data_IF_229219003898
#
_entry.id   IF_229219003898
#
_cell.length_a   1.000
_cell.length_b   1.000
_cell.length_c   1.000
_cell.angle_alpha   90.00
_cell.angle_beta   90.00
_cell.angle_gamma   90.00
#
_symmetry.space_group_name_H-M   'P 1'
#
loop_
_entity.id
_entity.type
_entity.pdbx_description
1 polymer ?
#
# COMPACT_ATOMS: atom_id res chain seq x y z
N UNK A 1 36.26 28.75 5.95
CA UNK A 1 35.26 28.54 5.46
C UNK A 1 35.36 27.44 5.29
N UNK A 2 34.70 26.58 6.68
CA UNK A 2 34.76 24.98 6.28
C UNK A 2 33.52 24.41 5.15
N UNK A 3 34.40 24.12 4.20
CA UNK A 3 34.00 23.86 2.86
C UNK A 3 33.31 21.93 3.54
N UNK A 4 31.71 22.11 4.02
CA UNK A 4 31.16 21.07 4.55
C UNK A 4 31.31 19.63 3.56
N UNK A 5 32.11 19.05 3.19
CA UNK A 5 32.47 18.08 2.25
C UNK A 5 31.04 17.30 2.02
N UNK A 6 30.68 17.10 0.96
CA UNK A 6 29.68 16.10 0.26
C UNK A 6 29.70 14.94 0.87
N UNK A 7 28.77 14.79 1.74
CA UNK A 7 28.23 13.42 2.40
C UNK A 7 28.04 11.96 0.94
N UNK A 8 28.64 11.23 1.62
CA UNK A 8 28.84 10.07 0.85
C UNK A 8 27.87 9.19 1.01
N UNK A 9 27.15 9.04 -0.66
CA UNK A 9 25.78 8.02 -0.36
C UNK A 9 26.37 6.60 -0.50
N UNK A 10 26.03 5.60 0.59
CA UNK A 10 26.04 4.17 0.63
C UNK A 10 24.84 3.30 0.11
N UNK A 11 25.05 2.34 -0.28
CA UNK A 11 24.18 1.26 -0.23
C UNK A 11 23.96 0.54 0.52
N UNK A 12 22.43 -0.11 1.04
CA UNK A 12 22.26 -1.00 1.90
C UNK A 12 21.38 -2.24 1.12
N UNK A 13 21.22 -3.70 1.11
CA UNK A 13 20.64 -4.76 1.15
C UNK A 13 19.38 -4.58 1.58
N UNK A 14 18.20 -5.88 1.56
CA UNK A 14 17.23 -6.02 2.36
C UNK A 14 17.49 -6.68 3.55
N UNK A 15 18.78 -7.82 3.78
CA UNK A 15 18.75 -7.97 4.93
C UNK A 15 19.74 -6.84 5.55
N UNK A 16 20.84 -6.32 5.62
CA UNK A 16 21.23 -5.51 6.63
C UNK A 16 20.41 -4.73 6.83
N UNK A 17 19.29 -3.82 5.91
CA UNK A 17 18.29 -3.11 6.26
C UNK A 17 17.38 -3.62 7.88
N UNK A 18 17.14 -4.70 7.56
CA UNK A 18 16.22 -5.47 8.66
C UNK A 18 17.18 -5.24 10.19
N UNK A 19 18.68 -5.56 10.19
CA UNK A 19 19.11 -5.28 11.01
C UNK A 19 19.37 -3.96 11.82
N UNK A 20 19.28 -3.71 10.84
CA UNK A 20 19.44 -1.44 11.18
C UNK A 20 17.97 -1.24 11.62
N UNK A 21 16.86 -1.91 11.19
CA UNK A 21 15.37 -1.74 11.37
C UNK A 21 15.08 -1.60 12.85
N UNK A 22 15.84 -2.63 13.52
CA UNK A 22 16.09 -2.78 15.23
C UNK A 22 16.10 -1.42 15.78
N UNK A 23 17.10 -0.92 15.29
CA UNK A 23 17.13 0.52 16.38
C UNK A 23 16.44 1.95 15.31
N UNK A 24 15.86 2.69 16.67
CA UNK A 24 15.16 3.63 16.42
C UNK A 24 15.56 5.13 15.71
N UNK A 25 16.74 5.32 15.31
CA UNK A 25 17.20 6.05 14.99
C UNK A 25 17.15 5.99 13.63
N UNK A 26 16.38 4.70 12.90
CA UNK A 26 16.62 5.30 11.32
C UNK A 26 14.78 5.27 10.96
N UNK A 27 15.16 6.11 9.75
CA UNK A 27 13.79 6.51 8.70
C UNK A 27 14.36 5.99 7.54
N UNK A 28 12.88 5.12 7.18
CA UNK A 28 12.83 4.25 5.81
C UNK A 28 12.18 5.72 4.69
N UNK A 29 12.45 6.06 3.88
CA UNK A 29 12.03 6.99 3.22
C UNK A 29 11.60 6.49 1.46
N UNK A 30 10.28 5.99 0.90
CA UNK A 30 9.45 5.79 -0.21
C UNK A 30 9.59 6.92 -1.07
N UNK A 31 10.19 6.88 -2.08
CA UNK A 31 10.08 8.14 -2.78
C UNK A 31 9.19 7.88 -4.00
N UNK A 32 8.25 6.39 -4.08
CA UNK A 32 7.61 6.16 -5.83
C UNK A 32 6.32 7.35 -5.03
N UNK A 33 5.68 7.19 -6.40
CA UNK A 33 5.01 8.09 -6.61
C UNK A 33 3.15 6.98 -6.44
N UNK A 34 2.22 7.39 -7.11
CA UNK A 34 1.04 6.85 -7.23
C UNK A 34 0.85 5.55 -6.91
N UNK A 35 2.15 5.05 -7.23
CA UNK A 35 1.96 3.45 -6.97
C UNK A 35 2.27 2.60 -6.06
N UNK A 36 2.24 3.57 -4.81
CA UNK A 36 2.43 2.96 -3.23
C UNK A 36 1.43 2.44 -2.86
N UNK A 37 0.25 3.12 -3.37
CA UNK A 37 -1.50 3.06 -2.74
C UNK A 37 -1.76 1.88 -2.88
N UNK A 38 -1.01 0.84 -4.22
CA UNK A 38 -1.47 -0.32 -4.75
C UNK A 38 -0.80 -1.22 -4.54
N UNK A 39 0.67 -1.41 -4.33
CA UNK A 39 1.69 -2.26 -3.96
C UNK A 39 1.68 -2.71 -2.63
N UNK A 40 1.22 -1.70 -2.12
CA UNK A 40 1.86 -1.43 -0.41
C UNK A 40 3.28 -1.04 -0.27
N UNK A 41 3.43 -1.20 1.30
CA UNK A 41 4.81 -0.60 1.12
C UNK A 41 5.75 -1.07 3.03
N UNK A 42 6.73 -0.49 2.79
CA UNK A 42 7.66 -0.84 3.95
C UNK A 42 7.03 -0.61 5.11
N UNK A 43 6.38 -1.18 6.16
CA UNK A 43 6.23 -0.59 7.66
C UNK A 43 7.03 0.51 8.11
N UNK A 44 6.37 1.52 9.01
CA UNK A 44 6.74 2.42 8.64
C UNK A 44 7.59 3.66 7.94
N UNK A 45 7.87 3.03 6.51
CA UNK A 45 8.04 4.21 5.38
C UNK A 45 7.42 5.45 5.50
N UNK A 46 8.26 6.90 5.46
CA UNK A 46 7.51 8.08 4.80
C UNK A 46 7.91 7.99 3.39
N UNK A 47 6.55 8.89 3.17
CA UNK A 47 6.54 8.74 1.68
C UNK A 47 6.64 10.27 1.41
N UNK A 48 7.66 10.62 0.27
CA UNK A 48 7.52 11.56 -0.42
C UNK A 48 8.39 11.40 -1.95
N UNK A 49 7.22 11.60 -2.76
CA UNK A 49 7.12 11.51 -4.13
C UNK A 49 7.93 12.40 -5.02
N UNK A 50 8.40 11.39 -6.02
CA UNK A 50 10.15 11.55 -6.85
C UNK A 50 10.11 13.20 -7.22
N UNK A 51 8.72 13.28 -8.31
CA UNK A 51 8.57 14.57 -8.74
C UNK A 51 8.73 16.48 -7.74
N UNK A 52 7.63 16.14 -6.76
CA UNK A 52 7.94 17.32 -5.80
C UNK A 52 8.81 17.53 -4.53
N UNK A 53 10.13 16.11 -4.71
CA UNK A 53 11.00 15.74 -3.65
C UNK A 53 11.35 17.09 -3.26
N UNK A 54 12.12 18.01 -3.95
CA UNK A 54 13.05 19.30 -3.61
C UNK A 54 12.09 20.25 -2.84
N UNK A 55 10.78 20.65 -3.38
CA UNK A 55 10.38 21.47 -2.52
C UNK A 55 9.58 20.68 -1.16
N UNK A 56 9.54 19.42 -0.57
CA UNK A 56 9.09 18.88 0.29
C UNK A 56 10.60 18.23 1.05
N UNK A 57 11.66 18.60 0.79
CA UNK A 57 12.78 18.44 1.79
C UNK A 57 12.76 18.99 2.90
N UNK A 58 12.23 20.04 3.48
CA UNK A 58 12.01 20.99 4.46
C UNK A 58 11.01 20.01 5.45
N UNK A 59 10.08 19.43 4.71
CA UNK A 59 9.37 18.88 5.36
C UNK A 59 9.19 17.55 5.97
N UNK A 60 10.65 16.83 4.98
CA UNK A 60 11.47 15.40 5.44
C UNK A 60 11.99 16.11 6.45
N UNK A 61 13.19 16.88 6.77
CA UNK A 61 13.76 17.31 7.85
C UNK A 61 13.10 17.13 8.77
N UNK A 62 12.12 17.86 8.55
CA UNK A 62 11.28 17.94 10.22
C UNK A 62 10.67 17.00 10.61
N UNK A 63 10.64 15.65 9.45
CA UNK A 63 9.51 14.27 10.02
C UNK A 63 10.65 13.31 10.61
N UNK A 64 12.56 13.74 10.39
CA UNK A 64 13.11 13.00 10.64
C UNK A 64 14.10 13.41 12.01
N UNK A 65 13.45 14.44 12.32
CA UNK A 65 14.01 15.04 13.63
C UNK A 65 14.27 14.27 14.22
N UNK A 66 15.61 13.91 15.06
CA UNK A 66 16.02 12.98 16.22
C UNK A 66 16.88 11.64 15.07
N UNK A 67 16.60 11.28 13.98
CA UNK A 67 16.95 10.23 12.97
C UNK A 67 18.53 10.70 12.44
N UNK A 68 19.03 9.86 12.52
CA UNK A 68 20.62 10.20 12.37
C UNK A 68 20.65 8.96 11.18
N UNK A 69 20.03 7.84 10.54
CA UNK A 69 20.68 7.09 9.25
C UNK A 69 18.56 7.41 8.55
N UNK A 70 19.19 7.87 7.64
CA UNK A 70 17.91 7.89 6.53
C UNK A 70 18.03 6.75 4.84
N UNK A 71 17.30 6.11 4.98
CA UNK A 71 17.53 4.88 4.05
C UNK A 71 16.39 5.21 2.57
N UNK A 72 16.67 5.35 1.45
CA UNK A 72 16.05 5.96 0.31
C UNK A 72 15.29 4.65 -0.18
N UNK A 73 14.25 4.66 -0.92
CA UNK A 73 14.22 3.26 -1.91
C UNK A 73 13.08 4.25 -2.63
N UNK A 74 13.36 3.41 -4.00
CA UNK A 74 12.00 3.45 -4.99
C UNK A 74 11.37 2.13 -5.34
N UNK A 75 10.97 1.89 -6.53
CA UNK A 75 10.62 0.51 -7.36
C UNK A 75 11.49 -0.20 -7.22
N UNK A 76 12.58 -0.09 -7.83
CA UNK A 76 14.08 -0.93 -8.22
C UNK A 76 15.32 -0.05 -7.34
N UNK A 77 15.23 1.18 -7.35
CA UNK A 77 16.06 2.36 -6.90
C UNK A 77 17.16 2.41 -7.47
N UNK A 78 16.92 2.63 -9.02
CA UNK A 78 17.92 2.76 -9.87
C UNK A 78 17.77 4.22 -10.42
N UNK A 79 16.96 5.10 -10.43
CA UNK A 79 17.06 6.31 -10.64
C UNK A 79 16.24 7.46 -9.87
N UNK A 80 15.00 7.12 -9.55
CA UNK A 80 14.71 7.71 -8.26
C UNK A 80 15.30 7.65 -7.27
N UNK A 81 15.46 7.08 -6.49
CA UNK A 81 16.06 6.45 -4.91
C UNK A 81 17.40 7.36 -5.27
N UNK A 82 18.11 6.95 -5.60
CA UNK A 82 19.48 7.96 -5.99
C UNK A 82 19.53 9.70 -6.17
N UNK A 83 18.77 9.73 -7.28
CA UNK A 83 18.45 11.21 -7.14
C UNK A 83 18.28 11.66 -6.24
N UNK A 84 17.23 11.42 -5.50
CA UNK A 84 16.41 12.35 -4.23
C UNK A 84 17.64 12.08 -2.80
N UNK A 85 18.24 10.99 -2.89
CA UNK A 85 19.34 10.39 -1.87
C UNK A 85 20.38 12.07 -2.10
N UNK A 86 20.84 12.00 -3.84
CA UNK A 86 22.15 13.29 -3.69
C UNK A 86 21.51 14.15 -3.66
N UNK A 87 19.89 14.53 -3.89
CA UNK A 87 18.96 16.12 -4.13
C UNK A 87 19.31 16.82 -2.09
N UNK A 88 19.05 15.26 -1.38
CA UNK A 88 18.89 15.72 -0.02
C UNK A 88 20.59 16.18 0.30
N UNK A 89 21.42 15.17 -0.17
CA UNK A 89 22.87 15.76 0.20
C UNK A 89 23.21 17.31 0.02
N UNK A 90 22.61 16.56 -1.60
CA UNK A 90 23.33 18.57 -1.33
C UNK A 90 22.53 20.11 -1.15
N UNK A 91 21.26 19.31 -0.25
CA UNK A 91 20.45 20.28 0.54
C UNK A 91 21.11 20.91 2.21
N UNK A 92 21.58 19.61 2.39
CA UNK A 92 22.10 19.50 3.47
C UNK A 92 24.06 20.24 3.71
N UNK A 93 24.23 20.05 2.62
CA UNK A 93 25.58 20.88 2.30
C UNK A 93 25.54 22.12 2.20
N UNK A 94 24.53 22.82 2.16
CA UNK A 94 23.97 24.13 1.82
C UNK A 94 23.31 24.96 3.02
N UNK A 95 22.84 23.72 4.15
CA UNK A 95 22.39 24.38 5.57
C UNK A 95 23.47 24.59 6.65
N UNK A 96 23.86 25.64 6.86
CA UNK A 96 24.48 26.17 7.99
C UNK A 96 23.93 25.04 9.39
N UNK A 97 22.91 24.87 9.49
CA UNK A 97 22.80 24.14 10.96
C UNK A 97 22.61 22.68 10.26
N UNK A 98 23.07 21.85 12.09
CA UNK A 98 23.39 20.66 12.07
C UNK A 98 22.18 19.37 12.20
N UNK A 99 21.14 19.41 11.35
CA UNK A 99 20.19 18.15 11.41
C UNK A 99 19.88 17.08 11.92
N UNK A 100 21.15 16.89 12.39
CA UNK A 100 21.36 15.50 12.96
C UNK A 100 21.25 14.30 12.29
N UNK A 101 21.21 14.22 10.99
CA UNK A 101 21.62 13.61 10.16
C UNK A 101 23.04 13.24 9.63
N UNK A 102 23.75 11.53 9.87
CA UNK A 102 25.05 11.58 9.57
C UNK A 102 24.87 10.48 8.53
N UNK A 103 23.92 9.58 8.37
CA UNK A 103 24.07 8.46 7.28
C UNK A 103 22.96 8.62 6.33
N UNK A 104 22.96 8.73 4.77
CA UNK A 104 22.68 8.59 4.02
C UNK A 104 22.81 7.06 2.81
N UNK A 105 21.62 6.63 2.85
CA UNK A 105 21.79 5.03 2.30
C UNK A 105 20.50 5.04 1.33
N UNK A 106 20.86 4.38 0.20
CA UNK A 106 20.09 3.97 -0.40
C UNK A 106 19.58 2.14 -0.57
N UNK A 107 18.43 1.99 -0.35
CA UNK A 107 17.94 0.08 -0.36
C UNK A 107 18.78 -0.17 -1.92
N UNK A 108 19.10 -1.08 -1.90
CA UNK A 108 19.35 -2.04 -3.18
C UNK A 108 18.45 -2.33 -3.59
N UNK A 109 17.87 -2.83 -5.00
CA UNK A 109 16.74 -3.29 -6.07
C UNK A 109 15.35 -2.85 -4.75
N UNK A 110 15.44 -1.87 -4.19
CA UNK A 110 13.98 -1.05 -4.05
C UNK A 110 13.20 -1.81 -3.51
N UNK A 111 11.59 -1.80 -3.80
CA UNK A 111 10.57 -2.30 -2.88
C UNK A 111 10.49 -3.65 -3.94
N UNK A 112 10.63 -3.77 -5.06
CA UNK A 112 11.20 -5.02 -5.48
C UNK A 112 11.92 -6.17 -5.02
N UNK A 113 12.83 -5.68 -4.64
CA UNK A 113 13.64 -6.77 -4.37
C UNK A 113 13.07 -6.83 -2.38
N UNK A 114 12.73 -5.97 -1.47
CA UNK A 114 12.04 -6.48 -0.35
C UNK A 114 11.12 -6.97 -0.69
N UNK A 115 10.00 -6.96 -1.63
CA UNK A 115 9.02 -7.96 -1.68
C UNK A 115 9.42 -9.55 -2.11
N UNK A 116 10.56 -9.34 -3.18
CA UNK A 116 10.82 -10.74 -3.31
C UNK A 116 11.74 -11.50 -2.64
N UNK A 117 12.00 -11.04 -1.38
CA UNK A 117 12.98 -11.38 -0.19
C UNK A 117 11.51 -11.72 1.02
N UNK A 118 10.19 -11.79 0.62
CA UNK A 118 9.38 -12.32 1.38
C UNK A 118 9.24 -11.70 2.84
N UNK A 119 9.68 -10.29 3.01
CA UNK A 119 9.56 -9.36 3.93
C UNK A 119 8.26 -9.02 4.23
N UNK A 120 8.21 -8.38 5.48
CA UNK A 120 6.73 -7.69 6.19
C UNK A 120 6.37 -6.80 5.02
N UNK A 121 5.55 -6.52 5.20
CA UNK A 121 5.00 -5.15 3.85
C UNK A 121 3.61 -4.71 4.29
N UNK A 122 3.49 -3.32 4.25
CA UNK A 122 1.90 -3.02 4.85
C UNK A 122 1.56 -2.79 4.17
N UNK A 123 0.06 -3.16 3.70
CA UNK A 123 -0.82 -2.62 2.40
C UNK A 123 -1.32 -3.64 1.22
N UNK A 124 -0.80 -4.57 1.36
CA UNK A 124 -1.35 -5.96 1.38
C UNK A 124 -2.23 -6.80 1.94
N UNK A 125 -3.28 -6.23 2.36
CA UNK A 125 -4.50 -6.53 3.06
C UNK A 125 -4.83 -7.88 2.58
N UNK A 126 -3.69 -8.99 2.89
CA UNK A 126 -3.50 -10.24 2.07
C UNK A 126 -5.26 -10.87 0.99
N UNK A 127 -5.78 -10.27 0.11
CA UNK A 127 -6.32 -11.02 -0.77
C UNK A 127 -6.30 -12.62 -0.84
N UNK A 128 -5.37 -12.76 -0.39
CA UNK A 128 -4.55 -14.33 0.21
C UNK A 128 -5.55 -14.50 0.73
N UNK A 129 -4.86 -13.78 2.50
CA UNK A 129 -6.02 -14.54 3.73
C UNK A 129 -7.56 -13.79 3.42
N UNK A 130 -8.20 -13.39 2.95
CA UNK A 130 -9.38 -13.07 2.67
C UNK A 130 -10.11 -13.98 1.58
N UNK A 131 -9.56 -14.16 0.36
CA UNK A 131 -10.03 -15.58 -0.42
C UNK A 131 -9.36 -16.87 -0.02
N UNK A 132 -8.49 -17.10 0.90
CA UNK A 132 -8.36 -18.15 2.10
C UNK A 132 -9.10 -18.59 2.48
N UNK A 133 -9.61 -17.41 3.48
CA UNK A 133 -10.70 -17.33 4.47
C UNK A 133 -12.13 -17.73 3.68
N UNK A 134 -12.49 -16.73 2.86
CA UNK A 134 -13.76 -16.97 1.88
C UNK A 134 -13.63 -18.64 1.23
N UNK A 135 -12.07 -19.46 0.78
CA UNK A 135 -12.44 -20.47 0.27
C UNK A 135 -12.81 -21.35 1.42
N UNK A 136 -12.10 -21.12 2.82
CA UNK A 136 -12.88 -22.48 3.92
C UNK A 136 -13.97 -21.75 3.78
N UNK A 137 -14.46 -20.86 4.00
CA UNK A 137 -16.11 -20.69 4.42
C UNK A 137 -16.68 -21.62 3.43
N UNK A 138 -16.54 -21.34 1.87
CA UNK A 138 -17.13 -22.22 0.83
C UNK A 138 -17.49 -23.49 1.05
N UNK A 139 -16.01 -24.28 1.71
CA UNK A 139 -15.83 -25.70 2.44
C UNK A 139 -16.64 -26.07 2.93
N UNK A 140 -16.62 -25.01 3.81
CA UNK A 140 -17.36 -25.16 5.25
C UNK A 140 -19.08 -25.00 4.86
N UNK A 141 -19.48 -24.17 4.46
CA UNK A 141 -20.58 -23.90 3.86
C UNK A 141 -21.39 -24.00 2.37
N UNK A 142 -19.89 -25.59 1.88
CA UNK A 142 -20.55 -26.25 0.82
C UNK A 142 -22.03 -26.64 1.13
N UNK A 143 -22.85 -25.46 -0.89
CA UNK A 143 -23.85 -26.70 -1.14
C UNK A 143 -25.18 -26.01 -0.82
N UNK A 144 -24.91 -24.70 -0.86
CA UNK A 144 -26.29 -24.30 -1.54
C UNK A 144 -26.79 -23.15 -2.60
N UNK A 145 -25.21 -23.32 -3.80
CA UNK A 145 -25.46 -22.60 -4.86
C UNK A 145 -26.22 -23.63 -5.85
N UNK A 146 -27.79 -24.16 -5.98
CA UNK A 146 -28.33 -24.59 -7.12
C UNK A 146 -28.07 -23.20 -8.39
N UNK A 147 -27.56 -23.71 -8.98
CA UNK A 147 -27.37 -23.51 -10.62
C UNK A 147 -28.49 -23.31 -10.80
N UNK A 148 -29.19 -22.25 -11.36
CA UNK A 148 -30.45 -22.17 -11.89
C UNK A 148 -30.57 -23.13 -12.93
N UNK A 149 -31.77 -23.37 -13.10
CA UNK A 149 -31.95 -24.60 -14.43
C UNK A 149 -31.93 -23.08 -15.46
N UNK A 150 -31.58 -24.23 -16.29
CA UNK A 150 -30.80 -23.31 -17.70
C UNK A 150 -32.49 -22.43 -18.21
N UNK A 151 -33.00 -21.36 -18.64
CA UNK A 151 -33.49 -20.67 -19.13
C UNK A 151 -34.39 -21.62 -20.42
N UNK A 152 -35.54 -22.09 -20.53
CA UNK A 152 -35.50 -23.00 -21.68
C UNK A 152 -35.33 -22.54 -23.09
N UNK A 153 -35.19 -22.97 -24.10
CA UNK A 153 -34.91 -22.66 -24.86
C UNK A 153 -35.77 -22.05 -26.03
N UNK A 154 -36.56 -21.00 -25.57
CA UNK A 154 -37.13 -19.83 -26.57
C UNK A 154 -37.47 -18.71 -25.87
N UNK A 155 -36.87 -17.73 -26.29
CA UNK A 155 -37.60 -16.40 -26.33
C UNK A 155 -37.50 -16.32 -27.49
N UNK A 156 -39.05 -16.27 -28.33
CA UNK A 156 -39.20 -15.95 -29.48
C UNK A 156 -39.57 -14.52 -29.95
N UNK A 157 -38.63 -13.65 -29.55
CA UNK A 157 -38.42 -12.00 -30.08
C UNK A 157 -37.23 -11.78 -30.29
N UNK A 158 -36.87 -11.90 -31.86
CA UNK A 158 -36.36 -11.38 -33.00
C UNK A 158 -36.08 -9.76 -32.82
N UNK A 159 -34.85 -9.11 -32.09
CA UNK A 159 -34.32 -7.54 -32.24
C UNK A 159 -34.15 -7.30 -33.38
N UNK A 160 -35.19 -6.23 -34.24
CA UNK A 160 -35.26 -5.82 -35.58
C UNK A 160 -33.68 -5.00 -35.26
N UNK A 161 -32.49 -5.17 -36.58
CA UNK A 161 -31.47 -5.04 -36.86
C UNK A 161 -31.95 -3.37 -37.21
N UNK A 162 -31.24 -2.53 -35.97
CA UNK A 162 -30.81 -1.02 -36.43
C UNK A 162 -29.78 -0.52 -36.22
N UNK A 163 -28.68 -0.01 -37.40
CA UNK A 163 -27.33 0.66 -37.16
C UNK A 163 -27.54 1.61 -36.48
N UNK A 164 -26.73 2.15 -35.70
CA UNK A 164 -25.51 3.44 -35.78
C UNK A 164 -24.59 3.22 -35.05
N UNK A 165 -23.41 2.56 -35.52
CA UNK A 165 -22.08 2.39 -34.99
C UNK A 165 -21.24 3.92 -35.12
N UNK A 166 -21.32 4.72 -33.93
CA UNK A 166 -20.57 5.82 -33.79
C UNK A 166 -19.59 5.22 -33.14
N UNK A 167 -18.56 6.00 -33.86
CA UNK A 167 -16.98 5.34 -32.89
C UNK A 167 -16.80 6.20 -31.99
N UNK A 168 -16.64 6.14 -30.77
CA UNK A 168 -16.25 6.74 -30.00
C UNK A 168 -14.57 6.65 -29.33
N UNK A 169 -13.70 7.58 -29.26
CA UNK A 169 -12.65 7.13 -28.73
C UNK A 169 -12.50 7.04 -27.03
N UNK A 170 -11.09 5.96 -26.87
CA UNK A 170 -11.22 5.33 -26.06
C UNK A 170 -10.55 5.54 -24.42
N UNK A 171 -10.90 6.89 -24.68
CA UNK A 171 -10.56 7.66 -23.41
C UNK A 171 -11.96 8.92 -22.46
N UNK A 172 -12.87 8.28 -22.43
CA UNK A 172 -13.76 8.83 -21.47
C UNK A 172 -14.35 7.45 -21.20
N UNK A 173 -15.05 7.01 -20.04
CA UNK A 173 -15.67 6.56 -19.21
C UNK A 173 -15.13 5.22 -18.13
N UNK A 174 -14.70 6.31 -16.50
CA UNK A 174 -14.30 5.71 -16.16
C UNK A 174 -14.94 6.57 -14.70
N UNK A 175 -15.93 6.01 -14.18
CA UNK A 175 -17.33 7.02 -13.05
C UNK A 175 -17.66 7.68 -14.01
N UNK A 176 -19.44 7.44 -13.72
CA UNK A 176 -19.71 6.69 -12.43
C UNK A 176 -21.33 6.30 -13.14
N UNK A 177 -21.16 4.95 -13.17
CA UNK A 177 -22.42 3.88 -13.00
C UNK A 177 -22.31 2.63 -11.94
N UNK A 178 -21.88 3.14 -10.55
CA UNK A 178 -22.04 1.85 -9.46
C UNK A 178 -23.72 2.62 -8.06
N UNK A 179 -24.41 2.99 -8.80
CA UNK A 179 -25.76 3.28 -7.61
C UNK A 179 -26.69 3.25 -8.56
N UNK A 180 -27.76 2.24 -9.26
CA UNK A 180 -28.83 1.88 -7.70
C UNK A 180 -28.88 0.12 -8.72
N UNK A 181 -29.03 -0.47 -7.84
CA UNK A 181 -29.75 -1.93 -7.59
C UNK A 181 -29.28 -2.50 -6.93
N UNK A 182 -29.77 -1.66 -5.19
CA UNK A 182 -29.84 -1.83 -3.93
C UNK A 182 -31.53 -2.31 -3.56
N UNK A 183 -32.48 -1.88 -4.38
CA UNK A 183 -33.79 -1.76 -3.89
C UNK A 183 -34.64 -2.76 -4.46
N UNK A 184 -34.42 -4.13 -3.90
CA UNK A 184 -35.58 -5.15 -3.92
C UNK A 184 -35.41 -6.40 -3.45
N UNK A 185 -35.88 -6.58 -1.89
CA UNK A 185 -36.33 -7.97 -1.28
C UNK A 185 -34.84 -8.57 -1.00
N UNK A 186 -35.01 -9.36 0.42
CA UNK A 186 -35.76 -9.03 1.42
C UNK A 186 -35.02 -8.95 2.72
N UNK A 187 -35.73 -8.05 3.44
CA UNK A 187 -34.95 -7.95 4.88
C UNK A 187 -34.89 -8.73 5.95
N UNK A 188 -34.33 -10.08 6.12
CA UNK A 188 -34.05 -11.17 6.80
C UNK A 188 -32.38 -11.61 6.84
N UNK A 189 -31.40 -10.34 5.83
CA UNK A 189 -29.72 -11.32 5.98
C UNK A 189 -29.41 -9.89 6.61
N UNK A 190 -30.13 -9.20 6.71
CA UNK A 190 -28.94 -7.63 6.88
C UNK A 190 -28.62 -8.00 8.50
N UNK A 191 -29.81 -8.13 9.25
CA UNK A 191 -29.63 -8.51 10.68
C UNK A 191 -29.16 -9.45 11.20
N UNK A 192 -28.47 -10.19 10.34
CA UNK A 192 -27.92 -11.66 10.62
C UNK A 192 -25.88 -11.26 11.15
N UNK A 193 -26.01 -10.27 9.30
CA UNK A 193 -24.74 -9.50 9.40
C UNK A 193 -24.29 -8.58 10.01
N UNK A 194 -25.35 -7.64 10.46
CA UNK A 194 -24.70 -6.86 11.78
C UNK A 194 -24.86 -7.39 13.15
N UNK A 195 -25.68 -8.21 13.69
CA UNK A 195 -25.37 -8.90 14.71
C UNK A 195 -24.34 -9.76 14.78
N UNK A 196 -23.58 -10.53 13.76
CA UNK A 196 -22.49 -11.35 13.40
C UNK A 196 -21.05 -10.54 13.73
N UNK A 197 -21.59 -9.36 12.84
CA UNK A 197 -20.31 -8.11 13.53
C UNK A 197 -20.16 -8.04 14.20
N UNK A 198 -21.10 -7.22 15.23
CA UNK A 198 -21.09 -6.87 16.50
C UNK A 198 -20.92 -8.18 16.91
N UNK A 199 -21.21 -8.50 17.05
CA UNK A 199 -20.73 -10.33 18.34
C UNK A 199 -19.29 -10.38 17.90
N UNK A 200 -18.87 -10.33 16.52
CA UNK A 200 -17.47 -10.51 16.61
C UNK A 200 -16.57 -9.60 17.08
N UNK A 201 -17.09 -8.27 16.91
CA UNK A 201 -16.17 -7.25 17.89
C UNK A 201 -16.14 -6.90 19.08
N UNK A 202 -17.42 -7.62 19.61
CA UNK A 202 -17.50 -7.88 21.36
C UNK A 202 -16.46 -8.86 21.03
N UNK A 203 -16.32 -10.44 20.60
CA UNK A 203 -15.14 -11.42 21.05
C UNK A 203 -13.83 -10.77 21.28
N UNK A 204 -13.25 -10.00 20.05
CA UNK A 204 -12.00 -9.42 19.71
C UNK A 204 -11.71 -8.49 21.00
N UNK A 205 -12.93 -7.57 21.47
CA UNK A 205 -12.27 -6.94 22.84
C UNK A 205 -11.98 -7.83 23.77
N UNK A 206 -12.96 -9.08 24.49
CA UNK A 206 -12.30 -9.83 25.41
C UNK A 206 -11.22 -10.69 24.95
N UNK A 207 -10.50 -11.05 24.36
CA UNK A 207 -9.49 -11.30 23.71
C UNK A 207 -8.37 -10.47 23.68
N UNK A 208 -8.33 -8.96 23.51
CA UNK A 208 -7.18 -8.26 23.97
C UNK A 208 -7.23 -7.91 25.38
N UNK A 209 -8.11 -8.08 26.05
CA UNK A 209 -8.40 -7.83 27.06
C UNK A 209 -7.93 -8.74 28.17
N UNK A 210 -7.62 -10.42 27.66
CA UNK A 210 -7.17 -11.77 27.87
C UNK A 210 -6.00 -11.61 27.75
N UNK A 211 -4.75 -10.83 26.48
CA UNK A 211 -3.86 -10.96 25.88
C UNK A 211 -3.07 -9.85 26.93
N UNK A 212 -3.43 -8.83 27.73
CA UNK A 212 -2.94 -7.52 28.80
C UNK A 212 -2.53 -7.87 30.19
N UNK A 213 -3.38 -9.06 30.84
CA UNK A 213 -4.14 -10.04 31.70
C UNK A 213 -2.43 -10.96 31.73
N UNK A 214 -1.83 -11.62 30.62
CA UNK A 214 -0.89 -12.73 30.41
C UNK A 214 0.43 -11.90 30.23
N UNK A 215 0.67 -10.77 30.24
CA UNK A 215 1.84 -10.27 29.76
C UNK A 215 2.32 -9.61 31.27
#
# INVERSE_FOLDING_TARGET
>A
VQEKMARSISYVTSSQLLSLHRRPNLAIVDVRDDERSYDGHIAGSLHFASDAFSERIPNLIQAVKGKDTLVFHCALSQVRGPKCARRLADYLAGLKEDSGIQNIMVLERGYNGWEASGRPMLGRASIALFLGTLGKIYRLFGWEYRKPERAPPACPIKPSANKTMNKVSPYSIYVPVIVPFMIQWPCQCLILVVNYYFKLRLAIKELDALLVRAS
#
